data_IF_987337983651
#
_entry.id   IF_987337983651
#
_cell.length_a   1.000
_cell.length_b   1.000
_cell.length_c   1.000
_cell.angle_alpha   90.00
_cell.angle_beta   90.00
_cell.angle_gamma   90.00
#
_symmetry.space_group_name_H-M   'P 1'
#
loop_
_entity.id
_entity.type
_entity.pdbx_description
1 polymer ?
#
# COMPACT_ATOMS: atom_id res chain seq x y z
N UNK A 1 21.54 4.69 -14.50
CA UNK A 1 21.79 5.13 -15.46
C UNK A 1 21.99 6.70 -15.49
N UNK A 2 22.40 7.54 -16.46
CA UNK A 2 22.81 9.15 -16.64
C UNK A 2 21.58 9.76 -16.27
N UNK A 3 21.15 10.80 -15.58
CA UNK A 3 19.72 12.12 -15.52
C UNK A 3 19.83 12.08 -17.11
N UNK A 4 20.35 12.72 -17.65
CA UNK A 4 20.32 13.29 -19.09
C UNK A 4 19.96 12.16 -19.79
N UNK A 5 20.05 11.00 -19.83
CA UNK A 5 19.83 9.85 -20.49
C UNK A 5 18.37 9.37 -20.09
N UNK A 6 17.95 9.52 -18.96
CA UNK A 6 16.61 9.39 -18.46
C UNK A 6 15.69 10.14 -19.40
N UNK A 7 15.86 11.41 -19.13
CA UNK A 7 15.08 12.77 -19.54
C UNK A 7 15.04 12.87 -20.75
N UNK A 8 16.02 12.06 -21.60
CA UNK A 8 15.85 11.82 -23.45
C UNK A 8 15.16 11.01 -23.56
N UNK A 9 15.52 9.37 -22.76
CA UNK A 9 14.41 8.39 -22.47
C UNK A 9 12.73 8.67 -22.82
N UNK A 10 12.71 9.37 -21.37
CA UNK A 10 11.14 9.68 -21.43
C UNK A 10 10.74 10.61 -22.34
N UNK A 11 11.38 11.90 -23.13
CA UNK A 11 11.26 12.76 -23.67
C UNK A 11 10.46 12.34 -25.27
N UNK A 12 11.51 10.82 -25.57
CA UNK A 12 11.07 10.33 -26.48
C UNK A 12 9.85 8.96 -26.44
N UNK A 13 9.82 8.88 -25.63
CA UNK A 13 8.70 7.83 -25.70
C UNK A 13 7.33 8.23 -25.68
N UNK A 14 7.00 7.69 -27.10
CA UNK A 14 5.54 8.57 -27.88
C UNK A 14 4.26 8.25 -26.71
N UNK A 15 4.05 7.51 -25.52
CA UNK A 15 2.80 8.04 -24.87
C UNK A 15 3.68 8.29 -23.44
N UNK A 16 4.46 8.25 -22.93
CA UNK A 16 5.00 9.00 -21.69
C UNK A 16 5.02 10.43 -21.92
N UNK A 17 6.46 10.86 -23.09
CA UNK A 17 6.73 11.84 -23.19
C UNK A 17 5.99 13.00 -22.92
N UNK A 18 4.70 13.48 -23.34
CA UNK A 18 3.72 14.71 -22.72
C UNK A 18 3.67 14.74 -21.51
N UNK A 19 3.67 13.67 -20.87
CA UNK A 19 3.18 13.27 -19.11
C UNK A 19 4.18 13.98 -18.63
N UNK A 20 3.88 15.30 -17.79
CA UNK A 20 4.65 16.20 -16.96
C UNK A 20 4.84 15.68 -15.45
N UNK A 21 3.83 14.84 -14.85
CA UNK A 21 3.38 14.75 -13.20
C UNK A 21 2.20 13.25 -13.83
N UNK A 22 2.37 12.27 -12.79
CA UNK A 22 1.17 11.16 -12.60
C UNK A 22 1.31 10.81 -11.28
N UNK A 23 0.53 10.64 -10.14
CA UNK A 23 0.43 10.42 -9.22
C UNK A 23 -1.42 9.52 -8.82
N UNK A 24 -1.06 8.45 -7.56
CA UNK A 24 -1.79 7.72 -7.95
C UNK A 24 -1.71 6.56 -6.62
N UNK A 25 -2.45 5.42 -7.08
CA UNK A 25 -2.31 4.27 -6.71
C UNK A 25 -2.42 3.39 -7.14
N UNK A 26 -2.00 1.76 -6.97
CA UNK A 26 -2.35 0.68 -7.39
C UNK A 26 -2.35 -0.87 -6.46
N UNK A 27 -3.11 -2.04 -7.07
CA UNK A 27 -3.18 -3.10 -7.06
C UNK A 27 -1.97 -4.30 -7.33
N UNK A 28 -0.89 -4.47 -6.54
CA UNK A 28 -0.52 -5.57 -7.76
C UNK A 28 -0.85 -7.13 -6.84
N UNK A 29 -0.73 -8.25 -7.73
CA UNK A 29 -1.00 -8.87 -7.83
C UNK A 29 -0.38 -9.91 -6.44
N UNK A 30 1.06 -9.66 -6.07
CA UNK A 30 1.92 -10.16 -5.23
C UNK A 30 2.07 -9.78 -3.61
N UNK A 31 1.04 -8.68 -3.94
CA UNK A 31 0.96 -7.46 -2.58
C UNK A 31 -0.18 -7.72 -2.12
N UNK A 32 -1.24 -8.17 -1.73
CA UNK A 32 -2.80 -8.76 -2.08
C UNK A 32 -2.97 -6.97 -0.99
N UNK A 33 -2.49 -7.15 0.22
CA UNK A 33 -3.19 -6.80 1.42
C UNK A 33 -2.57 -5.19 1.46
N UNK A 34 -1.78 -4.81 0.65
CA UNK A 34 -1.50 -3.15 0.46
C UNK A 34 -1.34 -2.60 -0.80
N UNK A 35 -1.85 -1.20 -0.60
CA UNK A 35 -1.83 -0.65 -1.83
C UNK A 35 -0.38 0.13 -1.99
N UNK A 36 0.23 -0.12 -3.89
CA UNK A 36 1.47 0.61 -4.23
C UNK A 36 0.83 2.09 -4.19
N UNK A 37 1.95 3.28 -3.75
CA UNK A 37 1.96 4.68 -4.18
C UNK A 37 2.73 5.20 -5.46
N UNK A 38 2.50 5.38 -6.48
CA UNK A 38 2.67 6.17 -7.69
C UNK A 38 3.11 7.19 -8.11
N UNK A 39 4.14 8.04 -7.93
CA UNK A 39 4.41 8.95 -7.93
C UNK A 39 5.62 9.23 -9.07
N UNK A 40 5.38 10.68 -10.18
CA UNK A 40 6.18 10.80 -11.04
C UNK A 40 5.85 11.78 -11.24
N UNK A 41 7.12 13.02 -11.55
CA UNK A 41 7.36 13.94 -12.32
C UNK A 41 8.60 14.24 -12.85
N UNK A 42 8.49 14.53 -13.73
CA UNK A 42 9.41 14.97 -14.88
C UNK A 42 9.66 13.62 -15.37
N UNK A 43 10.93 13.49 -15.04
CA UNK A 43 11.82 12.10 -15.25
C UNK A 43 12.23 11.24 -13.93
N UNK A 44 11.68 11.83 -12.95
CA UNK A 44 12.15 11.10 -12.12
C UNK A 44 10.34 9.72 -11.66
N UNK A 45 10.53 8.76 -11.37
CA UNK A 45 9.69 7.84 -10.71
C UNK A 45 9.66 7.32 -9.45
N UNK A 46 9.07 7.25 -8.50
CA UNK A 46 8.75 6.45 -7.58
C UNK A 46 7.60 5.64 -6.99
N UNK A 47 7.94 4.25 -6.38
CA UNK A 47 6.90 3.49 -6.20
C UNK A 47 7.13 3.30 -4.69
N UNK A 48 6.29 3.23 -4.13
CA UNK A 48 6.34 2.29 -2.72
C UNK A 48 4.93 2.08 -2.06
N UNK A 49 5.74 1.61 -0.63
CA UNK A 49 4.01 0.84 -0.12
C UNK A 49 3.35 2.08 0.20
N UNK A 50 1.72 2.21 0.01
CA UNK A 50 1.11 3.18 0.58
C UNK A 50 0.16 2.82 1.64
N UNK A 51 0.28 1.68 2.27
CA UNK A 51 -0.61 1.37 3.69
C UNK A 51 -1.64 0.17 3.09
N UNK A 52 -2.32 -0.28 4.06
CA UNK A 52 -3.14 -1.56 3.70
C UNK A 52 -4.87 -0.45 2.89
N UNK A 53 -5.10 -1.88 2.35
CA UNK A 53 -6.16 -1.43 1.43
C UNK A 53 -7.80 -1.46 3.27
N UNK A 54 -8.46 -0.49 2.84
CA UNK A 54 -9.14 -0.41 3.58
C UNK A 54 -10.12 -1.85 3.76
N UNK A 55 -10.23 -2.68 3.14
CA UNK A 55 -10.98 -4.04 3.35
C UNK A 55 -9.78 -4.89 3.97
N UNK A 56 -8.78 -4.28 4.73
CA UNK A 56 -7.90 -5.45 5.38
C UNK A 56 -7.55 -4.05 6.65
N UNK A 57 -8.31 -3.63 7.05
CA UNK A 57 -8.11 -2.37 8.24
C UNK A 57 -9.82 -2.88 9.17
N UNK A 58 -9.73 -3.07 10.20
CA UNK A 58 -10.90 -3.62 11.38
C UNK A 58 -11.88 -1.77 11.30
N UNK A 59 -12.94 -2.13 11.29
CA UNK A 59 -13.93 -1.24 11.10
C UNK A 59 -13.77 -0.22 12.20
N UNK A 60 -13.17 -0.32 13.36
CA UNK A 60 -13.10 0.50 14.51
C UNK A 60 -11.23 1.47 14.33
N UNK A 61 -11.17 0.94 13.45
CA UNK A 61 -9.91 1.66 13.02
C UNK A 61 -10.05 2.28 11.96
N UNK A 62 -11.36 2.91 11.22
CA UNK A 62 -11.57 3.71 10.16
C UNK A 62 -12.06 5.16 10.85
N UNK A 63 -11.55 6.50 9.96
CA UNK A 63 -11.76 7.54 10.14
C UNK A 63 -13.09 7.80 10.87
N UNK A 64 -13.20 8.61 11.95
CA UNK A 64 -14.57 8.93 12.54
C UNK A 64 -15.39 9.61 12.07
N UNK A 65 -14.80 10.55 10.91
CA UNK A 65 -15.47 11.36 10.19
C UNK A 65 -16.61 10.38 8.99
N UNK A 66 -18.14 10.87 8.99
CA UNK A 66 -19.05 9.99 8.71
C UNK A 66 -18.96 10.27 6.87
N UNK A 67 -18.29 11.59 6.80
CA UNK A 67 -18.12 12.18 4.77
C UNK A 67 -17.02 11.25 4.36
N UNK A 68 -15.79 11.42 5.23
CA UNK A 68 -14.97 10.61 5.02
C UNK A 68 -15.56 9.28 5.15
N UNK A 69 -15.64 8.54 5.79
CA UNK A 69 -16.26 6.89 5.91
C UNK A 69 -17.30 6.30 4.70
N UNK A 70 -18.36 7.31 4.18
CA UNK A 70 -19.30 7.31 3.23
C UNK A 70 -18.21 7.20 2.42
N UNK A 71 -17.66 7.96 2.08
CA UNK A 71 -16.35 8.14 0.86
C UNK A 71 -15.57 6.52 0.49
N UNK A 72 -15.21 6.01 1.27
CA UNK A 72 -14.42 5.30 1.60
C UNK A 72 -15.55 3.86 1.01
N UNK A 73 -16.61 3.88 2.20
CA UNK A 73 -17.91 2.44 1.28
C UNK A 73 -17.96 2.83 0.01
N UNK A 74 -17.81 4.05 -0.47
CA UNK A 74 -17.94 3.88 -2.12
C UNK A 74 -17.16 3.11 -3.06
N UNK A 75 -16.51 3.60 -2.51
CA UNK A 75 -14.86 3.22 -3.00
C UNK A 75 -15.45 1.56 -3.11
N UNK A 76 -15.75 0.46 -2.14
CA UNK A 76 -15.93 -0.79 -2.41
C UNK A 76 -17.10 -1.46 -3.58
N UNK A 77 -16.08 -1.82 -4.40
CA UNK A 77 -16.82 -2.36 -5.56
C UNK A 77 -16.50 -4.20 -6.17
N UNK A 78 -17.37 -4.56 -5.98
CA UNK A 78 -17.51 -6.11 -5.99
C UNK A 78 -16.87 -6.63 -4.99
N UNK A 79 -15.80 -7.89 -5.02
CA UNK A 79 -15.77 -8.87 -4.36
C UNK A 79 -14.28 -8.81 -3.47
N UNK A 80 -13.69 -7.66 -4.01
CA UNK A 80 -12.04 -7.25 -3.61
C UNK A 80 -12.10 -6.37 -2.83
N UNK A 81 -13.38 -5.75 -2.24
CA UNK A 81 -13.46 -4.41 -1.55
C UNK A 81 -12.83 -2.89 -2.58
N UNK A 82 -12.07 -2.16 -1.52
CA UNK A 82 -11.99 -0.57 -1.94
C UNK A 82 -10.82 -0.69 -3.35
N UNK A 83 -9.82 -2.07 -3.64
CA UNK A 83 -9.06 -2.54 -4.41
C UNK A 83 -9.15 -2.06 -5.69
N UNK A 84 -8.06 -1.30 -6.50
CA UNK A 84 -8.50 -0.79 -7.71
C UNK A 84 -6.99 -0.22 -8.11
N UNK A 85 -7.05 0.39 -9.52
CA UNK A 85 -5.92 0.81 -10.47
C UNK A 85 -6.63 2.58 -10.15
N UNK A 86 -5.80 3.69 -9.73
CA UNK A 86 -6.23 4.55 -9.79
C UNK A 86 -5.33 5.71 -10.06
N UNK A 87 -4.77 5.70 -10.89
CA UNK A 87 -3.27 7.06 -11.35
C UNK A 87 -3.42 8.10 -12.31
N UNK A 88 -3.56 9.42 -12.02
CA UNK A 88 -3.96 10.52 -12.67
C UNK A 88 -2.89 10.87 -13.59
N UNK A 89 -2.99 11.39 -14.39
CA UNK A 89 -1.85 11.68 -15.72
C UNK A 89 -2.03 13.13 -15.89
N UNK A 90 -0.79 14.28 -15.68
CA UNK A 90 -0.86 15.77 -16.22
C UNK A 90 0.15 15.95 -17.01
N UNK A 91 -0.56 16.36 -18.41
CA UNK A 91 0.25 17.33 -19.18
C UNK A 91 -0.07 17.91 -20.69
N UNK A 92 0.61 17.95 -21.34
CA UNK A 92 0.11 18.90 -22.74
C UNK A 92 -0.17 17.61 -23.65
N UNK A 93 -1.52 17.55 -24.82
CA UNK A 93 -1.28 16.30 -25.76
C UNK A 93 -0.88 15.12 -25.50
N UNK A 94 -1.67 15.03 -24.23
CA UNK A 94 -1.29 13.31 -23.77
C UNK A 94 -2.25 12.43 -24.27
N UNK A 95 -1.92 11.61 -25.02
CA UNK A 95 -2.93 10.44 -25.63
C UNK A 95 -3.18 9.22 -24.38
N UNK A 96 -4.23 9.57 -24.11
CA UNK A 96 -5.06 8.66 -23.26
C UNK A 96 -5.14 7.22 -23.26
N UNK A 97 -5.49 7.27 -24.43
CA UNK A 97 -5.81 6.32 -25.21
C UNK A 97 -4.88 4.93 -25.20
N UNK A 98 -3.57 5.43 -25.83
CA UNK A 98 -2.45 4.83 -25.89
C UNK A 98 -1.70 4.78 -24.52
N UNK A 99 -1.54 5.44 -23.45
CA UNK A 99 -1.49 5.20 -21.77
C UNK A 99 -2.13 3.96 -21.27
N UNK A 100 -3.72 3.65 -21.39
CA UNK A 100 -4.67 3.29 -21.39
C UNK A 100 -3.76 1.62 -21.68
N UNK A 101 -3.68 2.00 -23.25
CA UNK A 101 -3.14 0.43 -23.75
C UNK A 101 -2.24 -0.02 -23.17
N UNK A 102 -1.35 0.75 -23.17
CA UNK A 102 0.18 0.37 -22.11
C UNK A 102 0.04 -0.40 -21.02
N UNK A 103 -0.97 0.23 -20.03
CA UNK A 103 -1.30 -0.17 -18.50
C UNK A 103 -2.06 -1.42 -18.12
N UNK A 104 -2.79 -1.46 -19.53
CA UNK A 104 -3.84 -2.80 -19.30
C UNK A 104 -2.65 -3.74 -19.68
N UNK A 105 -2.10 -3.59 -20.74
CA UNK A 105 -1.38 -4.98 -20.68
C UNK A 105 -0.05 -5.29 -19.82
N UNK A 106 -0.37 -4.57 -18.49
CA UNK A 106 0.29 -4.90 -17.25
C UNK A 106 -0.44 -5.17 -16.38
N UNK A 107 -2.14 -5.60 -16.39
CA UNK A 107 -2.95 -6.30 -16.00
C UNK A 107 -2.59 -7.78 -16.03
N UNK A 108 -3.62 -8.74 -14.99
CA UNK A 108 -3.89 -10.03 -15.11
C UNK A 108 -4.55 -9.97 -16.23
N UNK A 109 -4.51 -11.46 -16.86
CA UNK A 109 -5.27 -11.83 -18.03
C UNK A 109 -6.90 -12.83 -17.22
N UNK A 110 -7.59 -12.85 -17.83
CA UNK A 110 -8.80 -13.45 -16.80
C UNK A 110 -8.26 -14.81 -16.39
N UNK A 111 -7.69 -15.86 -16.98
CA UNK A 111 -7.01 -16.87 -16.37
C UNK A 111 -6.54 -16.96 -15.43
N UNK A 112 -4.79 -15.64 -15.13
CA UNK A 112 -4.82 -15.63 -13.94
C UNK A 112 -5.08 -14.63 -12.76
N UNK A 113 -6.16 -14.27 -13.34
CA UNK A 113 -7.37 -13.70 -12.50
C UNK A 113 -8.02 -14.86 -11.36
N UNK A 114 -8.33 -15.82 -12.55
CA UNK A 114 -9.11 -16.97 -11.87
C UNK A 114 -8.11 -17.97 -11.03
N UNK A 115 -6.85 -17.94 -11.29
CA UNK A 115 -5.76 -18.13 -10.17
C UNK A 115 -5.49 -18.16 -9.07
N UNK A 116 -5.34 -16.33 -9.22
CA UNK A 116 -5.31 -15.80 -7.87
C UNK A 116 -6.33 -15.82 -6.96
N UNK A 117 -7.60 -15.81 -7.52
CA UNK A 117 -9.11 -15.76 -7.18
C UNK A 117 -9.36 -17.43 -5.96
N UNK A 118 -8.40 -18.06 -6.54
CA UNK A 118 -8.73 -19.76 -5.89
C UNK A 118 -7.35 -19.84 -5.14
N UNK A 119 -6.69 -18.51 -5.31
CA UNK A 119 -5.67 -18.22 -3.73
C UNK A 119 -6.44 -17.73 -2.83
N UNK A 120 -7.20 -16.96 -2.99
CA UNK A 120 -7.48 -15.37 -2.26
C UNK A 120 -8.79 -16.09 -1.54
N UNK A 121 -9.48 -16.69 -2.24
CA UNK A 121 -10.83 -17.24 -1.53
C UNK A 121 -10.50 -18.44 -0.80
N UNK A 122 -9.37 -19.25 -0.77
CA UNK A 122 -9.12 -20.63 0.30
C UNK A 122 -9.26 -19.96 1.55
N UNK A 123 -10.45 -20.56 2.35
CA UNK A 123 -10.02 -20.41 3.87
C UNK A 123 -9.60 -20.72 4.65
N UNK A 124 -9.02 -21.96 4.20
CA UNK A 124 -8.16 -22.78 4.87
C UNK A 124 -6.45 -22.51 4.88
N UNK A 125 -5.96 -21.63 4.18
CA UNK A 125 -5.08 -20.70 3.93
C UNK A 125 -5.06 -19.55 4.67
N UNK A 126 -3.86 -19.51 5.59
CA UNK A 126 -3.33 -18.44 6.46
C UNK A 126 -2.94 -16.87 5.53
N UNK A 127 -2.72 -16.10 5.61
CA UNK A 127 -2.08 -14.91 4.83
C UNK A 127 -0.86 -14.97 4.75
N UNK A 128 0.29 -15.50 5.32
CA UNK A 128 1.44 -15.80 4.92
C UNK A 128 1.30 -17.39 3.91
N UNK A 129 0.31 -18.21 4.18
CA UNK A 129 0.68 -19.02 3.21
C UNK A 129 0.06 -18.76 1.59
N UNK A 130 -0.87 -17.95 1.88
CA UNK A 130 -1.68 -17.28 0.00
C UNK A 130 -0.84 -16.61 -0.57
N UNK A 131 0.02 -15.60 0.53
CA UNK A 131 1.84 -14.50 -0.03
C UNK A 131 2.49 -15.43 -0.98
N UNK A 132 2.96 -17.09 -0.29
CA UNK A 132 4.34 -17.66 -0.73
C UNK A 132 3.55 -18.05 -1.53
N UNK A 133 2.62 -18.54 -1.45
CA UNK A 133 1.99 -19.19 -2.63
C UNK A 133 1.48 -18.20 -3.96
N UNK A 134 1.24 -17.00 -3.79
CA UNK A 134 0.97 -16.05 -4.70
C UNK A 134 2.44 -15.49 -5.51
N UNK A 135 3.52 -15.90 -4.17
CA UNK A 135 5.05 -14.89 -4.91
C UNK A 135 5.56 -16.19 -5.40
N UNK A 136 5.06 -17.87 -5.39
CA UNK A 136 5.48 -18.58 -6.63
C UNK A 136 5.26 -18.50 -7.94
N UNK A 137 3.86 -18.30 -8.16
CA UNK A 137 3.39 -18.09 -9.41
C UNK A 137 3.32 -16.79 -9.90
N UNK A 138 3.79 -15.93 -9.67
CA UNK A 138 4.56 -14.10 -10.40
C UNK A 138 5.73 -13.74 -9.50
N UNK A 139 6.40 -13.05 -10.63
CA UNK A 139 7.79 -12.88 -9.79
C UNK A 139 7.45 -11.48 -9.26
N UNK A 140 7.75 -10.87 -8.58
CA UNK A 140 7.91 -10.06 -7.84
C UNK A 140 9.15 -8.66 -7.27
N UNK A 141 9.52 -7.77 -8.80
CA UNK A 141 10.69 -7.22 -8.37
C UNK A 141 10.97 -6.21 -7.90
N UNK A 142 9.72 -5.79 -6.84
CA UNK A 142 10.03 -4.64 -5.88
C UNK A 142 10.66 -4.91 -4.80
N UNK A 143 11.04 -4.06 -3.89
CA UNK A 143 11.74 -3.36 -3.13
C UNK A 143 11.08 -4.00 -1.54
N UNK A 144 11.14 -4.66 -0.50
CA UNK A 144 10.22 -5.29 0.76
C UNK A 144 9.63 -4.31 0.95
N UNK A 145 8.35 -4.18 1.24
CA UNK A 145 7.23 -3.50 1.79
C UNK A 145 7.16 -3.81 3.18
N UNK A 146 7.00 -2.62 4.36
CA UNK A 146 6.80 -2.85 5.87
C UNK A 146 5.55 -4.18 6.07
N UNK A 147 6.11 -4.77 6.85
CA UNK A 147 4.55 -5.78 7.00
C UNK A 147 3.77 -4.82 7.57
N UNK A 148 2.51 -5.57 7.65
CA UNK A 148 1.74 -5.36 8.24
C UNK A 148 1.15 -5.98 9.74
N UNK A 149 1.58 -5.09 10.36
CA UNK A 149 1.84 -5.58 11.78
C UNK A 149 0.19 -6.21 12.00
N UNK A 150 0.19 -7.28 12.62
CA UNK A 150 -1.09 -7.90 13.12
C UNK A 150 -1.14 -7.72 14.80
N UNK A 151 -2.36 -6.89 14.47
CA UNK A 151 -2.78 -6.52 15.97
C UNK A 151 -3.10 -7.95 17.31
N UNK A 152 -2.59 -9.09 17.05
CA UNK A 152 -2.65 -10.19 17.56
C UNK A 152 -1.54 -9.85 18.63
N UNK A 153 -0.19 -9.35 18.28
CA UNK A 153 0.96 -9.24 19.73
C UNK A 153 0.57 -8.39 20.47
N UNK A 154 -0.31 -7.34 20.49
CA UNK A 154 0.06 -6.16 21.93
C UNK A 154 -0.62 -6.55 22.82
N UNK A 155 -1.40 -8.12 23.17
CA UNK A 155 -1.68 -8.90 24.71
C UNK A 155 -0.31 -9.34 25.01
N UNK A 156 0.55 -8.89 25.88
CA UNK A 156 1.31 -9.51 26.98
C UNK A 156 2.51 -8.76 27.33
N UNK A 157 2.52 -7.24 27.66
CA UNK A 157 3.47 -6.59 28.46
C UNK A 157 2.44 -6.27 29.70
N UNK A 158 2.82 -7.60 30.53
CA UNK A 158 1.80 -6.72 32.10
C UNK A 158 2.98 -5.56 32.36
N UNK A 159 2.63 -4.29 33.24
CA UNK A 159 3.36 -3.09 33.68
C UNK A 159 4.37 -4.01 34.91
N UNK A 160 6.25 -3.93 34.85
CA UNK A 160 6.49 -4.55 35.99
C UNK A 160 6.31 -3.10 36.67
N UNK A 161 6.08 -3.48 37.97
CA UNK A 161 5.59 -2.82 39.42
C UNK A 161 6.74 -2.47 39.36
N UNK A 162 7.19 -1.12 39.26
CA UNK A 162 8.07 -0.54 39.89
C UNK A 162 7.81 0.18 41.15
N UNK A 163 8.35 -0.79 42.29
CA UNK A 163 8.66 -0.84 43.54
C UNK A 163 8.60 0.92 43.89
N UNK A 164 7.79 1.05 44.72
CA UNK A 164 6.65 1.88 45.65
C UNK A 164 8.34 2.48 46.52
N UNK A 165 9.06 3.61 45.94
CA UNK A 165 10.43 3.94 46.82
C UNK A 165 9.08 4.86 47.74
N UNK A 166 9.33 4.46 49.08
CA UNK A 166 8.58 5.49 49.97
C UNK A 166 9.25 7.18 50.23
N UNK A 167 8.65 7.77 50.30
CA UNK A 167 8.90 9.32 50.35
C UNK A 167 8.92 9.25 51.80
N UNK A 168 9.57 8.58 52.69
CA UNK A 168 9.96 9.28 54.30
C UNK A 168 11.26 9.85 54.91
N UNK A 169 12.34 9.95 54.02
CA UNK A 169 13.49 9.94 54.45
C UNK A 169 14.17 11.28 54.16
N UNK A 170 13.10 12.28 54.13
CA UNK A 170 13.86 13.78 53.54
C UNK A 170 12.95 14.87 54.56
N UNK A 171 12.69 14.65 55.60
CA UNK A 171 11.96 15.85 56.77
C UNK A 171 13.06 14.98 57.92
N UNK A 172 13.70 15.53 58.25
CA UNK A 172 14.83 15.72 59.42
C UNK A 172 16.04 16.48 59.59
N UNK A 173 15.88 17.55 59.54
CA UNK A 173 16.97 18.27 60.40
C UNK A 173 16.98 19.69 60.04
N UNK A 174 17.12 20.59 60.56
CA UNK A 174 16.53 22.02 60.95
C UNK A 174 16.50 21.92 61.91
N UNK A 175 16.92 22.08 63.36
CA UNK A 175 16.66 23.57 64.49
C UNK A 175 18.34 22.52 65.03
N UNK A 176 19.16 23.54 65.44
CA UNK A 176 19.98 23.56 66.75
C UNK A 176 21.32 25.18 66.27
#
# INVERSE_FOLDING_TARGET
>A
PDPADILKNKRTNPAFGPVLRSKGFFWLTTRPWQFGEWSQAGGMMTVGCGGPWFAEVPDENWPEDKDVRESIQNDFKGPWGDRRQEIVFIGEGIDSAKISTLLDECLLDDTDMKKWEKVMKNKKMSREEKTDKIAKMWEDGWEEWPALEDEEEEEEEEPQEQGKHRISDYLGHQHG
#
